data_IF_945946727417
#
_entry.id   IF_945946727417
#
_cell.length_a   1.000
_cell.length_b   1.000
_cell.length_c   1.000
_cell.angle_alpha   90.00
_cell.angle_beta   90.00
_cell.angle_gamma   90.00
#
_symmetry.space_group_name_H-M   'P 1'
#
loop_
_entity.id
_entity.type
_entity.pdbx_description
1 polymer ?
#
# COMPACT_ATOMS: atom_id res chain seq x y z
N UNK A 1 -5.99 12.67 24.10
CA UNK A 1 -4.32 12.28 23.99
C UNK A 1 -3.82 13.00 22.49
N UNK A 2 -2.58 13.47 22.58
CA UNK A 2 -2.21 13.79 20.72
C UNK A 2 -1.74 12.76 20.59
N UNK A 3 -2.23 12.43 18.83
CA UNK A 3 -1.75 10.85 18.75
C UNK A 3 -0.31 11.44 17.37
N UNK A 4 -0.19 12.43 17.42
CA UNK A 4 0.88 12.90 16.19
C UNK A 4 1.62 14.15 16.69
N UNK A 5 2.65 13.86 16.17
CA UNK A 5 3.60 15.37 16.46
C UNK A 5 4.48 15.46 15.08
N UNK A 6 5.03 16.72 14.47
CA UNK A 6 4.80 17.11 13.70
C UNK A 6 6.51 16.65 13.11
N UNK A 7 7.13 15.80 12.38
CA UNK A 7 8.58 15.92 12.00
C UNK A 7 9.11 17.38 12.04
N UNK A 8 10.91 17.23 12.79
CA UNK A 8 11.60 18.14 11.96
C UNK A 8 11.67 19.12 10.93
N UNK A 9 11.67 19.86 10.81
CA UNK A 9 11.26 20.92 9.48
C UNK A 9 12.47 20.49 8.20
N UNK A 10 13.36 20.15 8.50
CA UNK A 10 14.24 19.83 7.70
C UNK A 10 13.93 18.05 6.82
N UNK A 11 13.60 17.72 7.81
CA UNK A 11 13.25 16.40 7.24
C UNK A 11 11.93 16.17 6.54
N UNK A 12 10.95 16.87 7.32
CA UNK A 12 9.25 17.39 6.76
C UNK A 12 10.18 18.18 5.08
N UNK A 13 10.82 18.69 4.80
CA UNK A 13 11.07 19.40 3.97
C UNK A 13 12.05 18.21 2.52
N UNK A 14 12.22 17.45 2.93
CA UNK A 14 12.79 16.45 2.27
C UNK A 14 11.64 15.44 2.12
N UNK A 15 10.46 14.91 2.97
CA UNK A 15 9.93 13.76 2.50
C UNK A 15 8.84 14.74 1.17
N UNK A 16 8.75 15.71 1.64
CA UNK A 16 7.91 16.65 0.58
C UNK A 16 8.17 16.61 -0.58
N UNK A 17 9.36 16.50 -0.61
CA UNK A 17 9.76 16.49 -1.97
C UNK A 17 10.06 15.27 -2.75
N UNK A 18 10.07 14.46 -1.98
CA UNK A 18 10.20 12.99 -2.80
C UNK A 18 9.08 11.95 -2.85
N UNK A 19 8.05 13.32 -2.24
CA UNK A 19 6.85 12.83 -2.47
C UNK A 19 5.85 13.57 -2.24
N UNK A 20 6.31 14.21 -3.88
CA UNK A 20 5.35 16.04 -3.83
C UNK A 20 4.44 14.68 -5.08
N UNK A 21 4.05 14.25 -6.07
CA UNK A 21 3.54 13.31 -6.46
C UNK A 21 1.90 13.16 -5.43
N UNK A 22 2.11 13.07 -4.60
CA UNK A 22 1.21 12.78 -3.90
C UNK A 22 -0.02 14.37 -3.72
N UNK A 23 0.44 15.32 -4.37
CA UNK A 23 -0.50 16.73 -4.41
C UNK A 23 -1.28 16.23 -5.97
N UNK A 24 -0.64 15.39 -6.59
CA UNK A 24 -1.16 15.06 -8.11
C UNK A 24 -2.39 14.44 -7.67
N UNK A 25 -3.54 14.12 -9.25
CA UNK A 25 -4.32 13.51 -9.29
C UNK A 25 -3.51 12.66 -9.69
N UNK A 26 -4.52 11.14 -9.26
CA UNK A 26 -3.70 9.83 -10.16
C UNK A 26 -3.31 9.90 -11.32
N UNK A 27 -3.78 10.54 -12.07
CA UNK A 27 -4.20 10.43 -13.85
C UNK A 27 -2.72 11.87 -14.24
N UNK A 28 -2.17 12.26 -13.46
CA UNK A 28 -1.33 13.33 -13.64
C UNK A 28 0.35 12.68 -13.16
N UNK A 29 0.20 11.80 -12.78
CA UNK A 29 1.61 10.84 -12.19
C UNK A 29 2.32 10.53 -13.31
N UNK A 30 3.21 10.35 -13.42
CA UNK A 30 4.48 9.33 -14.25
C UNK A 30 5.05 8.26 -13.86
N UNK A 31 5.02 7.31 -14.10
CA UNK A 31 5.76 5.85 -14.17
C UNK A 31 7.37 6.43 -13.65
N UNK A 32 8.13 7.27 -13.55
CA UNK A 32 9.29 7.85 -12.73
C UNK A 32 9.03 8.91 -11.69
N UNK A 33 8.01 8.52 -11.00
CA UNK A 33 7.26 9.25 -9.88
C UNK A 33 6.72 8.30 -8.90
N UNK A 34 6.17 7.45 -9.68
CA UNK A 34 5.16 6.07 -9.00
C UNK A 34 4.69 5.11 -9.57
N UNK A 35 5.21 4.06 -9.22
CA UNK A 35 4.72 2.80 -9.29
C UNK A 35 3.63 2.50 -8.96
N UNK A 36 2.22 1.31 -9.36
CA UNK A 36 1.82 0.95 -7.94
C UNK A 36 1.43 -0.70 -8.76
N UNK A 37 1.39 -1.73 -7.53
CA UNK A 37 0.83 -2.97 -7.00
C UNK A 37 -0.26 -3.10 -6.35
N UNK A 38 -1.29 -3.72 -6.64
CA UNK A 38 -2.17 -4.17 -5.62
C UNK A 38 -1.90 -5.49 -5.01
N UNK A 39 -2.45 -5.71 -3.92
CA UNK A 39 -1.94 -6.80 -2.72
C UNK A 39 -3.53 -7.58 -2.70
N UNK A 40 -3.55 -8.38 -2.70
CA UNK A 40 -4.90 -8.79 -2.40
C UNK A 40 -4.89 -10.27 -1.80
N UNK A 41 -5.94 -10.97 -1.28
CA UNK A 41 -6.17 -12.51 -0.80
C UNK A 41 -6.54 -13.23 -1.97
N UNK A 42 -7.05 -12.47 -2.93
CA UNK A 42 -7.83 -13.22 -4.30
C UNK A 42 -6.07 -13.33 -5.48
N UNK A 43 -6.97 -14.38 -5.80
CA UNK A 43 -5.22 -14.45 -7.49
C UNK A 43 -5.72 -13.84 -8.32
N UNK A 44 -7.13 -12.94 -8.45
CA UNK A 44 -7.60 -11.82 -9.75
C UNK A 44 -8.54 -10.56 -8.59
N UNK A 45 -8.92 -9.60 -10.04
CA UNK A 45 -9.92 -9.08 -9.44
C UNK A 45 -11.05 -9.41 -9.78
N UNK A 46 -12.08 -9.59 -8.71
CA UNK A 46 -13.42 -10.43 -8.73
C UNK A 46 -14.05 -9.25 -9.37
N UNK A 47 -14.29 -7.98 -9.66
CA UNK A 47 -15.18 -7.07 -10.84
C UNK A 47 -14.73 -7.84 -12.17
N UNK A 48 -13.58 -8.44 -12.48
CA UNK A 48 -13.09 -8.55 -13.78
C UNK A 48 -13.40 -9.66 -14.27
N UNK A 49 -13.75 -10.63 -13.42
CA UNK A 49 -13.89 -11.82 -13.40
C UNK A 49 -15.09 -12.12 -13.04
N UNK A 50 -15.54 -11.37 -12.38
CA UNK A 50 -17.24 -11.30 -11.70
C UNK A 50 -17.44 -12.36 -10.83
N UNK A 51 -16.08 -12.43 -10.14
CA UNK A 51 -16.50 -13.70 -8.82
C UNK A 51 -16.25 -12.91 -7.81
N UNK A 52 -17.71 -11.91 -7.70
CA UNK A 52 -18.27 -11.37 -6.72
C UNK A 52 -18.64 -12.75 -5.59
N UNK A 53 -19.32 -14.18 -6.54
CA UNK A 53 -19.88 -14.85 -5.70
C UNK A 53 -19.29 -15.23 -4.77
N UNK A 54 -17.43 -15.29 -4.79
CA UNK A 54 -16.98 -15.51 -4.42
C UNK A 54 -16.73 -15.52 -2.81
N UNK A 55 -17.29 -14.28 -2.85
CA UNK A 55 -17.19 -13.44 -1.45
C UNK A 55 -18.84 -13.16 -0.62
N UNK A 56 -19.75 -13.42 -1.60
CA UNK A 56 -21.03 -13.77 -1.40
C UNK A 56 -21.46 -14.71 -0.48
N UNK A 57 -20.92 -15.46 -0.93
CA UNK A 57 -21.06 -17.33 -0.47
C UNK A 57 -20.00 -17.48 0.71
N UNK A 58 -19.32 -16.81 0.65
CA UNK A 58 -17.77 -16.78 1.86
C UNK A 58 -18.21 -16.99 3.10
N UNK A 59 -18.38 -18.60 4.40
CA UNK A 59 -18.40 -18.05 5.54
C UNK A 59 -18.02 -17.07 6.26
N UNK A 60 -18.38 -16.82 7.60
CA UNK A 60 -17.77 -15.53 8.49
C UNK A 60 -15.87 -15.81 8.86
N UNK A 61 -16.10 -17.38 9.03
CA UNK A 61 -14.29 -17.75 8.79
C UNK A 61 -13.52 -18.01 7.79
N UNK A 62 -14.37 -17.54 6.86
CA UNK A 62 -13.59 -17.03 5.79
C UNK A 62 -13.07 -15.96 5.23
N UNK A 63 -14.01 -15.10 5.59
CA UNK A 63 -13.86 -13.58 5.68
C UNK A 63 -12.78 -13.06 6.64
N UNK A 64 -13.05 -13.86 8.28
CA UNK A 64 -12.74 -13.37 9.34
C UNK A 64 -10.43 -14.07 8.41
N UNK A 65 -10.44 -15.06 7.80
CA UNK A 65 -9.40 -15.87 7.79
C UNK A 65 -8.36 -14.83 6.91
N UNK A 66 -9.86 -14.31 5.88
CA UNK A 66 -8.74 -12.97 4.35
C UNK A 66 -8.51 -11.50 5.72
N UNK A 67 -9.13 -10.96 6.42
CA UNK A 67 -9.09 -10.41 7.05
C UNK A 67 -7.91 -10.50 8.24
N UNK A 68 -7.76 -11.81 8.79
CA UNK A 68 -6.36 -11.67 9.53
C UNK A 68 -5.32 -12.07 8.40
N UNK A 69 -5.48 -12.34 7.55
CA UNK A 69 -4.07 -12.20 6.46
C UNK A 69 -3.53 -10.69 5.97
N UNK A 70 -4.69 -9.53 5.95
CA UNK A 70 -4.50 -8.70 5.42
C UNK A 70 -3.79 -7.58 7.29
N UNK A 71 -4.39 -8.14 8.02
CA UNK A 71 -3.72 -7.60 9.42
C UNK A 71 -2.34 -8.11 9.38
N UNK A 72 -2.02 -9.11 9.58
CA UNK A 72 -1.02 -9.93 9.92
C UNK A 72 0.18 -8.86 8.69
N UNK A 73 -0.36 -8.64 7.74
CA UNK A 73 0.78 -7.95 6.83
C UNK A 73 1.01 -6.63 6.71
N UNK A 74 0.01 -5.94 7.80
CA UNK A 74 0.14 -4.73 8.09
C UNK A 74 0.37 -4.66 9.77
N UNK A 75 0.70 -5.58 10.55
CA UNK A 75 1.50 -5.92 11.45
C UNK A 75 3.10 -5.64 10.80
N UNK A 76 3.19 -6.68 10.27
CA UNK A 76 4.85 -7.19 9.55
C UNK A 76 5.54 -6.14 8.59
N UNK A 77 4.77 -5.19 8.13
CA UNK A 77 5.22 -4.22 7.31
C UNK A 77 5.70 -3.04 8.41
N UNK A 78 4.90 -2.93 9.59
CA UNK A 78 5.15 -1.31 10.17
C UNK A 78 6.45 -2.09 11.06
N UNK A 79 6.94 -3.41 11.55
CA UNK A 79 7.65 -3.97 11.85
C UNK A 79 8.81 -4.04 11.07
N UNK A 80 9.26 -3.95 9.48
CA UNK A 80 9.67 -3.75 8.74
C UNK A 80 10.59 -1.95 8.50
N UNK A 81 9.84 -1.11 8.78
CA UNK A 81 10.07 0.25 8.43
C UNK A 81 8.71 0.83 9.30
N UNK A 82 9.02 1.55 10.36
CA UNK A 82 7.71 2.27 11.65
C UNK A 82 7.40 3.39 10.00
N UNK A 83 6.10 3.47 10.05
CA UNK A 83 5.42 4.43 8.77
C UNK A 83 5.46 6.13 9.64
N UNK A 84 5.78 6.60 9.09
CA UNK A 84 5.33 8.25 8.34
C UNK A 84 3.72 8.52 8.16
N UNK A 85 3.35 9.16 9.28
CA UNK A 85 1.80 9.57 8.52
C UNK A 85 1.75 11.44 8.05
N UNK A 86 1.21 11.28 6.96
CA UNK A 86 1.14 12.83 6.37
C UNK A 86 -0.25 13.39 6.29
N UNK A 87 -0.15 14.54 6.07
CA UNK A 87 -1.48 15.15 5.96
C UNK A 87 -1.41 16.37 4.86
N UNK A 88 -2.84 16.75 4.05
CA UNK A 88 -2.60 17.97 3.50
C UNK A 88 -2.72 19.09 4.06
N UNK A 89 -1.91 20.29 4.19
CA UNK A 89 -2.15 21.23 4.33
C UNK A 89 -1.75 22.23 3.65
N UNK A 90 -2.53 23.72 3.97
CA UNK A 90 -2.65 24.60 3.11
C UNK A 90 -4.32 24.30 2.12
N UNK A 91 -4.53 25.26 1.53
CA UNK A 91 -5.41 25.61 0.43
C UNK A 91 -5.26 25.76 -1.26
N UNK A 92 -6.28 24.63 -1.97
CA UNK A 92 -5.99 25.08 -3.65
C UNK A 92 -4.61 24.96 -3.66
N UNK A 93 -3.98 25.70 -4.55
CA UNK A 93 -2.68 25.61 -5.55
C UNK A 93 -1.72 25.93 -4.20
N UNK A 94 -2.01 26.04 -3.15
CA UNK A 94 -0.76 26.70 -1.95
C UNK A 94 -0.64 25.09 -1.26
N UNK A 95 -1.57 23.80 -1.53
CA UNK A 95 -1.51 22.42 -0.62
C UNK A 95 -0.26 22.45 -0.68
N UNK A 96 0.53 21.68 0.50
CA UNK A 96 1.46 20.90 0.93
C UNK A 96 1.29 20.15 1.96
N UNK A 97 2.16 18.81 1.94
CA UNK A 97 2.55 17.47 2.58
C UNK A 97 3.05 17.74 3.90
N UNK A 98 2.74 17.37 5.03
CA UNK A 98 3.28 17.84 6.34
C UNK A 98 2.97 16.36 6.85
N UNK A 99 4.11 15.82 7.02
CA UNK A 99 4.49 14.54 7.57
C UNK A 99 4.44 14.53 9.26
N UNK A 100 4.68 13.58 9.89
CA UNK A 100 3.89 13.43 11.54
C UNK A 100 4.59 11.79 11.68
N UNK A 101 5.34 11.99 13.24
CA UNK A 101 5.35 10.45 13.72
C UNK A 101 3.98 10.29 14.90
N UNK A 102 3.56 9.15 14.33
CA UNK A 102 2.50 8.73 15.12
C UNK A 102 3.06 8.49 16.88
N UNK A 103 2.28 8.83 17.85
CA UNK A 103 2.89 9.08 19.26
C UNK A 103 1.54 8.55 19.71
N UNK A 104 0.82 7.67 19.36
CA UNK A 104 -0.39 7.26 19.72
C UNK A 104 -0.46 6.42 21.13
N UNK A 105 -1.28 5.65 22.25
CA UNK A 105 -0.73 5.00 23.17
C UNK A 105 -0.97 3.29 22.27
N UNK A 106 -2.10 3.51 21.44
CA UNK A 106 -2.25 1.90 20.63
C UNK A 106 -0.72 1.91 19.83
N UNK A 107 -0.47 0.42 19.64
CA UNK A 107 1.03 0.33 19.02
C UNK A 107 0.36 0.34 17.13
N UNK A 108 1.08 1.31 17.04
CA UNK A 108 0.90 1.89 14.99
C UNK A 108 0.65 0.83 14.36
N UNK A 109 1.14 -0.46 14.43
CA UNK A 109 0.11 -1.67 13.22
C UNK A 109 -1.15 -2.07 13.50
N UNK A 110 -1.56 -2.27 14.97
CA UNK A 110 -2.98 -2.18 15.72
C UNK A 110 -3.66 -0.80 15.02
N UNK A 111 -3.12 -0.09 15.21
CA UNK A 111 -3.93 1.56 15.03
C UNK A 111 -4.11 1.36 13.28
N UNK A 112 -3.13 0.74 12.35
CA UNK A 112 -2.75 0.94 11.10
C UNK A 112 -4.17 -0.39 10.83
N UNK A 113 -4.12 -1.49 11.16
CA UNK A 113 -5.27 -2.36 10.96
C UNK A 113 -6.56 -1.76 11.23
N UNK A 114 -7.02 -1.14 12.76
CA UNK A 114 -7.95 -0.49 12.50
C UNK A 114 -8.30 0.82 11.44
N UNK A 115 -7.56 1.34 10.97
CA UNK A 115 -7.29 1.97 9.51
C UNK A 115 -7.96 1.65 8.40
N UNK A 116 -7.21 0.31 8.15
CA UNK A 116 -8.25 -0.61 7.35
C UNK A 116 -9.69 -1.13 6.94
N UNK A 117 -10.07 -0.91 8.60
CA UNK A 117 -11.79 -1.31 8.53
C UNK A 117 -12.57 -0.22 8.22
N UNK A 118 -12.11 1.45 8.46
CA UNK A 118 -12.57 2.60 8.18
C UNK A 118 -12.35 3.72 6.98
N UNK A 119 -11.16 3.69 6.93
CA UNK A 119 -11.06 4.35 5.67
C UNK A 119 -10.17 3.99 4.34
N UNK A 120 -10.08 4.37 3.15
CA UNK A 120 -9.30 4.00 2.24
C UNK A 120 -7.92 4.85 1.91
N UNK A 121 -7.77 5.76 2.37
CA UNK A 121 -6.18 6.77 2.42
C UNK A 121 -6.01 6.99 4.04
N UNK A 122 -5.05 5.79 4.71
CA UNK A 122 -4.61 6.13 5.47
C UNK A 122 -3.79 7.11 5.57
N UNK A 123 -2.83 7.66 4.22
CA UNK A 123 -2.27 8.50 4.54
C UNK A 123 -0.47 8.53 5.36
N UNK A 124 -0.47 7.49 4.67
CA UNK A 124 0.87 6.63 5.73
C UNK A 124 2.16 5.94 4.60
N UNK A 125 3.16 6.66 4.86
CA UNK A 125 4.15 6.43 3.41
C UNK A 125 5.33 5.65 4.55
N UNK A 126 6.29 4.86 4.11
CA UNK A 126 7.86 3.81 4.24
C UNK A 126 8.77 4.44 3.62
N UNK A 127 9.57 5.45 4.39
CA UNK A 127 10.53 6.43 3.84
C UNK A 127 11.42 5.87 3.27
N UNK A 128 12.28 4.72 3.63
CA UNK A 128 13.21 3.91 3.46
C UNK A 128 12.93 3.06 1.88
N UNK A 129 11.78 2.41 1.84
CA UNK A 129 10.96 1.47 1.48
C UNK A 129 10.56 2.24 0.08
N UNK A 130 10.26 3.46 0.07
CA UNK A 130 10.06 3.91 -0.88
C UNK A 130 8.54 4.37 -1.48
N UNK A 131 7.40 3.60 -0.17
CA UNK A 131 6.31 2.78 -0.29
C UNK A 131 5.21 4.09 0.10
N UNK A 132 3.94 4.46 -0.54
CA UNK A 132 2.53 4.77 0.15
C UNK A 132 1.87 3.74 0.21
N UNK A 133 0.65 3.57 0.85
CA UNK A 133 -0.04 2.36 1.25
C UNK A 133 -1.15 3.29 1.08
N UNK A 134 -2.05 2.94 0.48
CA UNK A 134 -3.33 2.75 0.14
C UNK A 134 -4.70 1.34 0.32
N UNK A 135 -5.22 1.96 1.03
CA UNK A 135 -6.70 0.50 1.26
C UNK A 135 -7.80 0.43 0.07
N UNK A 136 -8.41 -0.92 -0.36
CA UNK A 136 -9.29 -1.28 -1.54
C UNK A 136 -10.07 -2.06 -0.70
N UNK A 137 -11.34 -2.03 -1.27
CA UNK A 137 -12.33 -3.10 -1.06
C UNK A 137 -11.66 -4.17 -1.07
N UNK A 138 -12.50 -5.16 -0.45
CA UNK A 138 -12.38 -6.89 -0.85
C UNK A 138 -11.17 -7.13 -0.16
N UNK A 139 -10.19 -6.95 0.78
CA UNK A 139 -9.39 -7.34 0.90
C UNK A 139 -7.75 -7.50 0.15
N UNK A 140 -8.03 -5.94 -0.25
CA UNK A 140 -6.66 -5.38 -1.36
C UNK A 140 -6.26 -3.87 -0.80
N UNK A 141 -5.19 -3.92 -1.00
CA UNK A 141 -4.41 -2.64 -0.59
C UNK A 141 -3.60 -2.31 -1.62
N UNK A 142 -3.42 -1.10 -2.17
CA UNK A 142 -2.51 -0.95 -3.51
C UNK A 142 -1.06 -0.32 -2.48
N UNK A 143 -0.04 -0.58 -3.18
CA UNK A 143 1.13 -0.20 -2.50
C UNK A 143 1.81 0.70 -3.89
N UNK A 144 1.88 1.96 -3.86
CA UNK A 144 2.36 2.96 -4.51
C UNK A 144 3.93 3.10 -4.32
N UNK A 145 4.97 2.79 -4.88
CA UNK A 145 6.00 2.51 -4.67
C UNK A 145 6.95 3.06 -5.95
N UNK A 146 7.94 3.76 -5.31
CA UNK A 146 9.03 4.39 -6.34
C UNK A 146 10.33 3.93 -6.89
N UNK A 147 10.51 2.67 -6.56
CA UNK A 147 11.82 2.27 -6.17
C UNK A 147 11.46 0.57 -6.42
N UNK A 148 11.39 -0.57 -7.65
CA UNK A 148 10.97 -1.47 -7.50
C UNK A 148 11.90 -2.47 -6.47
N UNK A 149 13.23 -2.23 -6.67
CA UNK A 149 14.46 -2.82 -6.00
C UNK A 149 13.91 -2.89 -4.55
N UNK A 150 13.55 -1.35 -3.66
CA UNK A 150 13.36 -1.10 -2.28
C UNK A 150 11.49 -1.90 -1.80
N UNK A 151 11.30 -2.60 -2.87
CA UNK A 151 10.04 -2.98 -2.48
C UNK A 151 10.46 -4.77 -2.25
N UNK A 152 11.52 -5.19 -2.33
CA UNK A 152 11.70 -6.48 -2.43
C UNK A 152 11.55 -6.93 -0.65
N UNK A 153 11.68 -6.28 0.39
CA UNK A 153 11.51 -6.76 1.65
C UNK A 153 9.45 -6.75 1.89
N UNK A 154 8.99 -5.95 0.73
CA UNK A 154 7.51 -6.19 1.00
C UNK A 154 6.81 -6.99 0.30
N UNK A 155 7.52 -7.91 -0.76
CA UNK A 155 7.11 -8.97 -1.67
C UNK A 155 7.47 -10.20 -0.81
N UNK A 156 8.70 -10.08 -0.10
CA UNK A 156 8.86 -11.23 0.50
C UNK A 156 7.23 -11.41 1.92
N UNK A 157 7.48 -10.51 2.45
CA UNK A 157 6.13 -10.37 3.12
C UNK A 157 4.98 -10.91 2.49
N UNK A 158 4.42 -9.87 1.67
CA UNK A 158 3.19 -10.69 0.63
C UNK A 158 3.52 -12.22 0.48
N UNK A 159 4.41 -12.59 0.72
CA UNK A 159 4.71 -14.14 0.35
C UNK A 159 4.76 -15.36 1.63
N UNK A 160 5.14 -14.93 2.31
CA UNK A 160 4.68 -15.56 4.16
C UNK A 160 2.99 -15.31 4.23
N UNK A 161 2.68 -14.07 3.82
CA UNK A 161 0.87 -14.39 4.28
C UNK A 161 0.20 -14.98 3.49
N UNK A 162 0.59 -15.45 2.38
CA UNK A 162 0.06 -15.89 0.78
C UNK A 162 -1.16 -15.05 0.23
N UNK A 163 -0.69 -14.02 0.24
CA UNK A 163 -1.34 -12.62 -0.47
C UNK A 163 -0.53 -12.98 -2.07
N UNK A 164 -1.58 -12.16 -2.72
CA UNK A 164 -1.00 -12.33 -4.34
C UNK A 164 -0.84 -10.76 -4.77
N UNK A 165 -0.56 -10.66 -5.98
CA UNK A 165 0.08 -9.45 -6.40
C UNK A 165 -1.20 -9.29 -7.86
N UNK A 166 -1.36 -8.17 -8.05
CA UNK A 166 -2.54 -8.10 -8.97
C UNK A 166 -1.83 -6.66 -9.69
N UNK A 167 -2.29 -7.08 -10.99
CA UNK A 167 -1.81 -5.53 -11.95
C UNK A 167 -3.24 -4.35 -11.51
N UNK A 168 -3.18 -3.25 -10.80
CA UNK A 168 -3.93 -2.11 -11.51
C UNK A 168 -3.74 -1.67 -12.74
N UNK A 169 -5.32 -1.51 -13.15
CA UNK A 169 -5.50 -1.44 -15.14
C UNK A 169 -6.23 0.32 -14.85
N UNK A 170 -6.05 0.88 -13.93
CA UNK A 170 -6.52 2.01 -13.95
C UNK A 170 -5.45 3.17 -14.27
N UNK A 171 -4.29 2.75 -14.34
CA UNK A 171 -2.76 3.55 -14.49
C UNK A 171 -2.42 2.60 -15.40
N UNK A 172 -2.40 1.96 -16.55
CA UNK A 172 -1.62 1.28 -17.86
C UNK A 172 -0.28 1.62 -18.12
N UNK A 173 -0.44 3.34 -17.73
CA UNK A 173 1.12 3.77 -18.38
C UNK A 173 2.03 4.22 -17.05
N UNK A 174 1.65 3.62 -15.58
CA UNK A 174 2.35 3.85 -14.54
C UNK A 174 3.14 2.39 -14.05
N UNK A 175 2.65 1.44 -14.84
CA UNK A 175 3.18 0.01 -14.41
C UNK A 175 3.97 -0.88 -14.96
N UNK A 176 4.95 -0.89 -14.63
CA UNK A 176 6.21 -2.02 -14.77
C UNK A 176 6.29 -3.71 -15.11
N UNK A 177 5.13 -4.26 -15.09
CA UNK A 177 4.17 -5.38 -14.35
C UNK A 177 5.38 -6.25 -15.24
N UNK A 178 6.04 -6.43 -16.37
CA UNK A 178 7.30 -7.33 -16.73
C UNK A 178 8.31 -7.14 -15.60
N UNK A 179 8.55 -6.06 -15.37
CA UNK A 179 9.72 -6.12 -14.40
C UNK A 179 9.52 -6.40 -12.65
N UNK A 180 7.92 -6.39 -12.55
CA UNK A 180 7.44 -7.18 -11.36
C UNK A 180 7.75 -8.07 -11.26
N UNK A 181 7.75 -9.20 -12.29
CA UNK A 181 6.94 -10.42 -12.78
C UNK A 181 8.76 -11.31 -12.83
N UNK A 182 9.56 -10.14 -13.32
CA UNK A 182 11.00 -10.76 -13.68
C UNK A 182 11.59 -10.36 -12.00
N UNK A 183 11.05 -9.57 -11.35
CA UNK A 183 11.97 -9.86 -10.09
C UNK A 183 11.04 -10.94 -9.10
N UNK A 184 9.84 -11.12 -9.18
CA UNK A 184 9.06 -11.80 -8.64
C UNK A 184 9.98 -13.16 -9.12
N UNK A 185 10.72 -13.75 -10.63
CA UNK A 185 10.98 -14.98 -10.95
C UNK A 185 12.28 -14.73 -9.85
N UNK A 186 12.83 -13.88 -10.40
CA UNK A 186 14.35 -13.87 -9.54
C UNK A 186 14.59 -14.53 -8.37
N UNK A 187 13.87 -13.88 -7.37
CA UNK A 187 12.66 -14.04 -5.93
C UNK A 187 13.04 -15.55 -5.77
N UNK A 188 12.70 -16.46 -6.66
CA UNK A 188 11.84 -17.91 -6.56
C UNK A 188 10.58 -17.55 -5.94
N UNK A 189 9.50 -16.00 -6.09
CA UNK A 189 8.66 -16.07 -5.31
C UNK A 189 7.15 -16.34 -6.92
N UNK A 190 7.32 -17.17 -7.41
CA UNK A 190 6.68 -17.73 -8.49
C UNK A 190 5.08 -17.94 -7.85
N UNK A 191 4.32 -17.99 -6.70
CA UNK A 191 3.30 -17.73 -6.41
C UNK A 191 2.53 -16.75 -6.35
N UNK A 192 3.62 -16.09 -6.09
CA UNK A 192 2.84 -14.17 -6.26
C UNK A 192 2.96 -13.79 -7.75
N UNK A 193 2.98 -14.50 -8.95
CA UNK A 193 3.10 -14.28 -9.86
C UNK A 193 1.67 -13.24 -10.51
N UNK A 194 1.66 -12.14 -10.71
CA UNK A 194 0.26 -11.95 -11.24
C UNK A 194 -0.25 -13.08 -12.68
N UNK A 195 -1.07 -13.62 -11.99
CA UNK A 195 -2.04 -14.22 -13.57
C UNK A 195 -2.79 -13.14 -14.42
N UNK A 196 -2.27 -13.12 -15.72
CA UNK A 196 -2.42 -12.82 -16.87
C UNK A 196 -3.80 -13.47 -16.85
N UNK A 197 -4.59 -12.81 -17.07
CA UNK A 197 -5.94 -13.37 -17.16
C UNK A 197 -5.93 -13.90 -19.28
#
# INVERSE_FOLDING_TARGET
MRKFLNLPKIKNKTLAKQYSYLLKYTDDRSSEECQWLAISVFDHWLYKTNSFSIVENATDKQKLTWTNQIYQFLLDIVELERPIYFKYAGKHTKSSIQFRDYVGETPIGQFLCKQYDDIYEPNVIFESIALHLMFEDNWTIILDYQDLEKLEPVLNLMNQHNLYALPVERVENLNMYSEVEAMLTKMNLDNLKCRSL
#
